data_IF_257791311729
#
_entry.id   IF_257791311729
#
_cell.length_a   1.000
_cell.length_b   1.000
_cell.length_c   1.000
_cell.angle_alpha   90.00
_cell.angle_beta   90.00
_cell.angle_gamma   90.00
#
_symmetry.space_group_name_H-M   'P 1'
#
loop_
_entity.id
_entity.type
_entity.pdbx_description
1 polymer ?
#
# COMPACT_ATOMS: atom_id res chain seq x y z
N UNK A 1 5.45 -4.57 1.38
CA UNK A 1 5.38 -5.33 0.32
C UNK A 1 3.65 -4.98 0.73
N UNK A 2 2.75 -5.03 -0.52
CA UNK A 2 1.33 -4.76 -0.90
C UNK A 2 0.66 -6.60 -1.05
N UNK A 3 0.04 -6.85 0.39
CA UNK A 3 -0.07 -8.01 -0.16
C UNK A 3 -1.69 -8.33 -0.20
N UNK A 4 -2.78 -8.33 -1.23
CA UNK A 4 -3.81 -8.91 -1.73
C UNK A 4 -4.76 -9.72 -1.19
N UNK A 5 -4.10 -10.78 -1.16
CA UNK A 5 -3.96 -12.25 -0.30
C UNK A 5 -5.55 -12.86 -1.43
N UNK A 6 -5.17 -12.72 -2.92
CA UNK A 6 -6.67 -13.54 -3.61
C UNK A 6 -6.04 -14.94 -4.07
N UNK A 7 -6.69 -15.63 -3.73
CA UNK A 7 -6.38 -17.44 -4.33
C UNK A 7 -7.43 -17.41 -5.66
N UNK A 8 -7.02 -18.18 -6.24
CA UNK A 8 -7.19 -18.79 -7.85
C UNK A 8 -8.55 -19.55 -7.66
N UNK A 9 -8.76 -20.72 -6.69
CA UNK A 9 -9.75 -20.97 -6.40
C UNK A 9 -11.26 -20.89 -5.54
N UNK A 10 -10.33 -19.77 -4.08
CA UNK A 10 -11.43 -19.71 -3.52
C UNK A 10 -11.18 -17.77 -3.39
N UNK A 11 -10.68 -16.94 -3.88
CA UNK A 11 -10.69 -15.95 -3.80
C UNK A 11 -10.14 -15.34 -2.58
N UNK A 12 -10.64 -14.34 -1.87
CA UNK A 12 -10.50 -13.75 -0.55
C UNK A 12 -10.28 -15.03 0.47
N UNK A 13 -10.16 -16.14 0.31
CA UNK A 13 -10.13 -17.19 1.49
C UNK A 13 -9.11 -18.09 1.19
N UNK A 14 -7.93 -18.22 2.05
CA UNK A 14 -6.70 -18.69 1.95
C UNK A 14 -7.18 -20.29 2.16
N UNK A 15 -6.80 -21.29 0.85
CA UNK A 15 -7.14 -23.15 1.00
C UNK A 15 -6.37 -23.59 1.83
N UNK A 16 -5.00 -22.84 2.62
CA UNK A 16 -4.60 -23.70 4.26
C UNK A 16 -3.85 -22.71 4.68
N UNK A 17 -3.07 -23.57 5.41
CA UNK A 17 -2.14 -22.62 7.05
C UNK A 17 -0.91 -22.82 6.16
N UNK A 18 -0.78 -23.84 5.14
CA UNK A 18 0.55 -24.20 4.36
C UNK A 18 0.87 -22.78 3.42
N UNK A 19 -0.17 -22.32 2.62
CA UNK A 19 -0.52 -21.26 1.91
C UNK A 19 -0.68 -20.40 2.57
N UNK A 20 -0.85 -19.90 3.46
CA UNK A 20 0.02 -18.45 4.21
C UNK A 20 0.81 -18.55 4.90
N UNK A 21 1.71 -19.46 5.34
CA UNK A 21 2.89 -19.55 5.66
C UNK A 21 3.69 -19.15 4.48
N UNK A 22 3.05 -19.77 3.58
CA UNK A 22 3.86 -19.25 1.80
C UNK A 22 4.34 -18.23 1.35
N UNK A 23 2.59 -17.50 1.41
CA UNK A 23 3.09 -16.04 1.00
C UNK A 23 4.12 -15.31 1.78
N UNK A 24 3.98 -15.40 3.38
CA UNK A 24 4.90 -14.50 3.84
C UNK A 24 6.24 -15.06 3.49
N UNK A 25 6.68 -16.53 3.65
CA UNK A 25 8.13 -16.83 3.16
C UNK A 25 8.50 -16.48 1.65
N UNK A 26 7.52 -16.34 0.46
CA UNK A 26 7.49 -15.70 -0.28
C UNK A 26 8.41 -14.24 -0.51
N UNK A 27 7.18 -13.39 0.71
CA UNK A 27 7.95 -12.12 0.98
C UNK A 27 9.17 -11.03 1.57
N UNK A 28 9.39 -12.49 2.64
CA UNK A 28 10.58 -12.55 3.07
C UNK A 28 12.00 -13.40 1.86
N UNK A 29 11.37 -14.23 1.40
CA UNK A 29 12.65 -14.62 -0.21
C UNK A 29 12.67 -13.59 -0.56
N UNK A 30 12.10 -12.77 -1.23
CA UNK A 30 12.18 -11.28 -2.05
C UNK A 30 12.62 -10.37 -1.05
N UNK A 31 13.40 -10.57 0.10
CA UNK A 31 14.04 -9.49 0.75
C UNK A 31 12.91 -8.30 1.48
N UNK A 32 11.49 -8.63 1.22
CA UNK A 32 10.86 -7.80 2.20
C UNK A 32 10.49 -8.34 3.66
N UNK A 33 10.41 -7.61 4.81
CA UNK A 33 10.16 -7.64 6.15
C UNK A 33 9.00 -7.90 6.55
N UNK A 34 7.23 -7.46 5.51
CA UNK A 34 6.72 -7.09 6.31
C UNK A 34 5.52 -6.75 4.61
N UNK A 35 4.38 -6.95 5.40
CA UNK A 35 3.27 -6.29 4.14
C UNK A 35 1.86 -5.43 4.79
N UNK A 36 1.88 -4.53 3.83
CA UNK A 36 0.19 -3.80 4.27
C UNK A 36 -0.82 -5.02 3.89
N UNK A 37 -2.03 -5.36 4.66
CA UNK A 37 -2.94 -6.22 4.57
C UNK A 37 -4.46 -5.91 3.63
N UNK A 38 -3.64 -5.81 2.33
CA UNK A 38 -4.33 -4.98 1.69
C UNK A 38 -6.22 -5.44 1.02
N UNK A 39 -7.09 -4.99 0.29
CA UNK A 39 -7.71 -4.01 1.44
C UNK A 39 -8.84 -4.93 2.05
N UNK A 40 -8.34 -5.74 3.14
CA UNK A 40 -9.03 -6.63 4.17
C UNK A 40 -8.97 -7.04 4.90
N UNK A 41 -9.40 -7.39 6.20
CA UNK A 41 -9.08 -7.96 7.81
C UNK A 41 -9.24 -9.37 7.06
N UNK A 42 -7.59 -9.89 7.40
CA UNK A 42 -7.32 -10.58 7.04
C UNK A 42 -7.60 -11.97 8.11
N UNK A 43 -7.55 -13.27 7.53
CA UNK A 43 -7.76 -14.21 9.07
C UNK A 43 -6.76 -14.34 10.01
N UNK A 44 -6.88 -14.47 11.11
CA UNK A 44 -6.22 -14.51 12.65
C UNK A 44 -5.15 -16.10 12.27
N UNK A 45 -5.58 -16.42 11.59
CA UNK A 45 -4.42 -17.61 11.11
C UNK A 45 -3.15 -16.68 10.29
N UNK A 46 -3.14 -15.84 9.45
CA UNK A 46 -2.47 -15.40 8.92
C UNK A 46 -1.86 -14.46 10.24
N UNK A 47 -2.10 -13.92 11.00
CA UNK A 47 -1.36 -13.01 12.07
C UNK A 47 -0.65 -13.83 12.68
N UNK A 48 -1.50 -15.22 13.14
CA UNK A 48 -0.60 -15.97 14.31
C UNK A 48 1.25 -16.54 13.37
N UNK A 49 0.40 -16.41 12.13
CA UNK A 49 1.64 -16.77 11.10
C UNK A 49 2.75 -15.88 11.21
N UNK A 50 2.56 -14.45 11.64
CA UNK A 50 3.36 -13.91 11.32
C UNK A 50 3.72 -13.40 12.20
N UNK A 51 3.01 -13.58 13.99
CA UNK A 51 4.18 -13.15 14.67
C UNK A 51 5.25 -14.33 15.06
N UNK A 52 4.65 -15.75 14.25
CA UNK A 52 5.57 -16.66 14.76
C UNK A 52 6.97 -16.73 14.17
N UNK A 53 6.71 -15.74 12.86
CA UNK A 53 7.85 -16.16 11.54
C UNK A 53 8.59 -14.31 11.64
N UNK A 54 8.39 -13.62 12.49
CA UNK A 54 8.96 -12.22 12.69
C UNK A 54 8.74 -11.30 11.50
N UNK A 55 7.39 -11.18 10.89
CA UNK A 55 7.22 -10.25 9.97
C UNK A 55 6.03 -9.61 10.25
N UNK A 56 6.61 -8.24 9.71
CA UNK A 56 5.72 -6.84 10.19
C UNK A 56 4.41 -7.08 9.09
N UNK A 57 2.99 -6.68 10.02
CA UNK A 57 1.94 -6.24 9.43
C UNK A 57 1.49 -4.91 9.39
N UNK A 58 0.87 -4.01 8.56
CA UNK A 58 -0.31 -3.24 8.86
C UNK A 58 -1.63 -3.72 8.76
N UNK A 59 -2.38 -3.45 9.94
CA UNK A 59 -3.73 -3.90 9.81
C UNK A 59 -4.63 -2.75 9.41
N UNK A 60 -4.91 -3.45 8.26
CA UNK A 60 -6.23 -2.64 7.23
C UNK A 60 -8.03 -2.81 7.25
N UNK A 61 -8.62 -2.16 7.04
CA UNK A 61 -10.13 -2.42 6.82
C UNK A 61 -10.46 -2.63 5.64
N UNK A 62 -11.19 -3.43 5.27
CA UNK A 62 -11.94 -3.20 3.50
C UNK A 62 -12.94 -2.37 3.21
N UNK A 63 -12.90 -1.03 2.84
CA UNK A 63 -13.77 0.19 2.77
C UNK A 63 -14.49 0.29 1.66
N UNK A 64 -14.77 -1.40 1.16
CA UNK A 64 -15.45 -1.64 -0.05
C UNK A 64 -16.99 -1.27 0.35
N UNK A 65 -18.14 -0.35 -0.41
CA UNK A 65 -19.23 0.14 -0.31
C UNK A 65 -19.14 0.93 0.69
N UNK A 66 -17.84 1.99 0.58
CA UNK A 66 -17.53 3.14 0.42
C UNK A 66 -18.08 3.81 -0.23
N UNK A 67 -18.16 3.52 -1.76
CA UNK A 67 -18.17 4.12 -2.96
C UNK A 67 -20.06 4.51 -3.11
N UNK A 68 -20.38 5.35 -3.69
CA UNK A 68 -22.19 6.01 -4.12
C UNK A 68 -21.58 6.89 -4.92
N UNK A 69 -20.72 5.76 -6.64
CA UNK A 69 -21.09 6.46 -7.89
C UNK A 69 -20.00 7.72 -7.94
N UNK A 70 -19.81 8.13 -9.47
CA UNK A 70 -18.52 9.33 -9.82
C UNK A 70 -19.13 10.43 -9.54
N UNK A 71 -19.56 11.04 -8.49
CA UNK A 71 -20.02 12.11 -7.90
C UNK A 71 -18.98 13.11 -7.00
N UNK A 72 -19.11 14.26 -6.70
CA UNK A 72 -17.88 14.81 -5.88
C UNK A 72 -17.51 14.64 -4.54
N UNK A 73 -18.67 14.02 -3.83
CA UNK A 73 -18.53 13.18 -2.83
C UNK A 73 -18.81 12.09 -3.15
N UNK A 74 -18.29 11.39 -3.27
CA UNK A 74 -18.34 9.73 -4.14
C UNK A 74 -17.78 8.79 -2.79
N UNK A 75 -17.22 8.81 -2.08
CA UNK A 75 -17.04 8.34 -0.81
C UNK A 75 -17.81 8.60 0.25
N UNK A 76 -18.48 7.42 0.93
CA UNK A 76 -19.92 8.02 1.99
C UNK A 76 -19.60 6.86 2.79
N UNK A 77 -18.52 6.78 3.64
CA UNK A 77 -18.59 5.42 4.69
C UNK A 77 -19.27 5.94 5.87
N UNK A 78 -20.35 4.79 6.72
CA UNK A 78 -21.23 4.77 7.08
C UNK A 78 -20.74 4.85 8.61
N UNK A 79 -21.36 5.51 9.69
CA UNK A 79 -20.80 5.21 10.79
C UNK A 79 -20.15 3.81 11.41
N UNK A 80 -20.98 3.06 10.81
CA UNK A 80 -21.04 1.52 10.66
C UNK A 80 -19.84 0.99 10.37
N UNK A 81 -19.06 1.64 9.88
CA UNK A 81 -17.78 1.39 9.40
C UNK A 81 -16.55 1.38 11.26
N UNK A 82 -16.87 2.72 11.62
CA UNK A 82 -16.18 2.70 13.25
C UNK A 82 -16.23 1.66 13.71
N UNK A 83 -17.72 1.00 13.71
CA UNK A 83 -18.01 -0.02 14.75
C UNK A 83 -17.20 -1.21 14.07
N UNK A 84 -17.69 -1.68 12.73
CA UNK A 84 -17.23 -2.67 12.39
C UNK A 84 -15.18 -3.12 12.53
N UNK A 85 -14.91 -1.74 12.02
CA UNK A 85 -13.20 -1.50 12.29
C UNK A 85 -13.02 -1.93 13.51
N UNK A 86 -13.48 -1.36 14.97
CA UNK A 86 -13.19 -1.21 15.92
C UNK A 86 -13.32 -2.83 16.31
N UNK A 87 -14.22 -3.75 15.63
CA UNK A 87 -14.54 -5.30 16.31
C UNK A 87 -13.12 -6.10 15.48
N UNK A 88 -12.14 -5.44 14.53
CA UNK A 88 -11.37 -6.24 13.86
C UNK A 88 -10.21 -5.68 14.40
N UNK A 89 -9.45 -4.60 14.97
CA UNK A 89 -8.84 -3.70 16.10
C UNK A 89 -8.58 -4.65 16.96
N UNK A 90 -10.30 -5.12 17.77
CA UNK A 90 -10.23 -5.47 19.37
C UNK A 90 -9.81 -7.31 18.92
N UNK A 91 -10.17 -7.68 17.94
CA UNK A 91 -9.64 -8.72 17.83
C UNK A 91 -8.22 -9.51 17.38
N UNK A 92 -7.60 -7.78 16.84
CA UNK A 92 -6.29 -8.37 16.62
C UNK A 92 -5.32 -7.84 17.68
N UNK A 93 -5.07 -6.52 17.72
CA UNK A 93 -4.59 -5.81 18.97
C UNK A 93 -3.49 -6.52 19.71
N UNK A 94 -3.91 -7.94 19.95
CA UNK A 94 -2.60 -8.77 20.69
C UNK A 94 -1.72 -9.60 19.89
N UNK A 95 -1.87 -9.01 18.54
CA UNK A 95 -0.49 -9.98 17.82
C UNK A 95 0.48 -8.55 17.73
N UNK A 96 1.86 -9.63 17.92
CA UNK A 96 3.19 -8.67 17.62
C UNK A 96 3.17 -8.23 16.30
N UNK A 97 3.12 -8.52 15.46
CA UNK A 97 3.68 -8.29 14.55
C UNK A 97 2.53 -7.52 13.90
N UNK A 98 1.72 -6.71 14.39
CA UNK A 98 0.97 -5.67 13.68
C UNK A 98 1.30 -4.46 14.37
N UNK A 99 2.13 -3.86 13.41
CA UNK A 99 3.04 -2.34 13.62
C UNK A 99 2.01 -1.02 13.59
N UNK A 100 1.31 -0.78 12.59
CA UNK A 100 0.14 0.14 12.49
C UNK A 100 -1.22 -0.11 11.88
N UNK A 101 -1.78 0.77 11.94
CA UNK A 101 -3.22 0.28 11.66
C UNK A 101 -4.02 1.60 10.60
N UNK A 102 -4.71 1.15 9.81
CA UNK A 102 -4.94 2.02 8.60
C UNK A 102 -6.60 1.53 7.94
N UNK A 103 -7.24 2.40 8.65
CA UNK A 103 -8.68 2.11 8.54
C UNK A 103 -9.22 1.98 7.19
N UNK A 104 -9.11 2.99 6.08
CA UNK A 104 -9.40 3.58 4.93
C UNK A 104 -8.27 3.51 3.96
N UNK A 105 -8.61 3.34 2.55
CA UNK A 105 -7.57 2.92 1.47
C UNK A 105 -8.22 3.85 0.21
N UNK A 106 -6.88 5.07 -0.09
CA UNK A 106 -7.07 5.75 -1.45
C UNK A 106 -8.78 6.77 -1.65
N UNK A 107 -8.80 7.00 -0.24
CA UNK A 107 -10.02 8.15 -0.55
C UNK A 107 -9.77 9.35 -1.18
N UNK A 108 -10.35 9.74 -2.26
CA UNK A 108 -10.63 10.71 -3.26
C UNK A 108 -11.74 11.79 -3.19
N UNK A 109 -11.25 12.87 -2.81
CA UNK A 109 -12.03 14.16 -2.52
C UNK A 109 -11.54 15.47 -1.66
N UNK A 110 -12.14 16.45 -2.89
CA UNK A 110 -11.45 17.64 -2.39
C UNK A 110 -11.67 18.46 -1.11
N UNK A 111 -10.35 19.10 -0.11
CA UNK A 111 -10.56 19.49 0.61
C UNK A 111 -11.79 20.88 0.44
N UNK A 112 -13.10 21.03 1.31
CA UNK A 112 -13.77 21.98 1.05
C UNK A 112 -14.03 23.04 2.24
N UNK A 113 -14.57 23.98 2.37
CA UNK A 113 -15.02 24.32 3.77
C UNK A 113 -16.10 23.70 4.56
N UNK A 114 -16.93 22.69 4.10
CA UNK A 114 -18.10 22.07 4.26
C UNK A 114 -17.26 21.25 5.59
N UNK A 115 -17.82 20.37 6.57
CA UNK A 115 -17.57 18.65 6.97
C UNK A 115 -18.54 17.93 6.25
N UNK A 116 -17.49 17.01 5.67
CA UNK A 116 -18.50 15.97 4.75
C UNK A 116 -18.48 14.35 5.61
N UNK A 117 -19.43 13.52 5.06
CA UNK A 117 -19.32 12.33 5.95
C UNK A 117 -18.07 11.69 5.79
N UNK A 118 -16.69 11.81 4.96
CA UNK A 118 -15.77 11.80 4.69
C UNK A 118 -15.00 12.31 5.78
N UNK A 119 -14.76 13.07 5.87
CA UNK A 119 -14.20 14.11 7.11
C UNK A 119 -14.94 13.55 8.37
N UNK A 120 -15.86 13.64 9.07
CA UNK A 120 -16.19 12.63 10.10
C UNK A 120 -16.26 11.24 10.52
N UNK A 121 -16.42 10.42 9.41
CA UNK A 121 -15.61 9.04 9.67
C UNK A 121 -14.86 8.27 9.28
N UNK A 122 -13.97 9.28 8.65
CA UNK A 122 -12.36 9.23 8.98
C UNK A 122 -11.64 9.60 10.41
N UNK A 123 -11.96 10.54 10.88
CA UNK A 123 -11.84 11.55 12.28
C UNK A 123 -12.59 10.10 13.34
N UNK A 124 -13.51 9.74 13.27
CA UNK A 124 -14.35 8.89 14.11
C UNK A 124 -13.58 7.90 14.24
N UNK A 125 -12.72 7.08 12.67
CA UNK A 125 -12.35 6.00 13.00
C UNK A 125 -10.60 5.86 13.25
N UNK A 126 -9.90 7.46 12.96
CA UNK A 126 -8.61 7.36 14.18
C UNK A 126 -8.97 7.47 15.30
N UNK A 127 -9.72 8.11 15.73
CA UNK A 127 -10.04 8.44 17.14
C UNK A 127 -10.66 7.39 17.90
N UNK A 128 -11.04 6.23 17.42
CA UNK A 128 -11.90 5.32 17.63
C UNK A 128 -10.45 4.32 17.87
N UNK A 129 -9.50 3.96 17.07
CA UNK A 129 -8.42 3.38 16.54
C UNK A 129 -7.23 3.49 18.40
N UNK A 130 -6.85 4.82 18.16
CA UNK A 130 -6.67 5.23 19.23
C UNK A 130 -6.45 4.76 20.49
N UNK A 131 -7.89 4.71 20.85
CA UNK A 131 -9.22 4.59 21.90
C UNK A 131 -8.91 3.28 22.12
N UNK A 132 -9.04 2.08 21.40
CA UNK A 132 -8.68 0.93 21.28
C UNK A 132 -7.39 0.12 21.03
N UNK A 133 -6.42 0.69 20.60
CA UNK A 133 -5.57 0.09 20.90
C UNK A 133 -4.10 1.72 20.73
N UNK A 134 -3.92 2.18 21.86
CA UNK A 134 -2.76 2.85 21.98
C UNK A 134 -1.43 2.85 21.66
N UNK A 135 -1.03 1.34 21.88
CA UNK A 135 0.15 1.28 21.36
C UNK A 135 0.75 1.48 19.84
N UNK A 136 -0.06 1.31 19.03
CA UNK A 136 0.40 1.13 17.87
C UNK A 136 0.33 2.57 16.89
N UNK A 137 0.76 3.31 15.70
CA UNK A 137 0.58 4.57 15.17
C UNK A 137 -0.32 4.26 14.56
N UNK A 138 -1.31 5.47 13.93
CA UNK A 138 -2.30 5.14 12.92
C UNK A 138 -2.47 6.04 11.96
N UNK A 139 -2.22 5.90 10.66
CA UNK A 139 -2.66 5.70 9.19
C UNK A 139 -3.85 6.28 8.98
N UNK A 140 -4.44 7.64 8.92
CA UNK A 140 -5.87 7.74 8.78
C UNK A 140 -6.85 7.05 7.75
N UNK A 141 -5.99 7.33 6.64
CA UNK A 141 -5.97 6.97 5.02
C UNK A 141 -4.87 6.13 4.52
N UNK A 142 -4.78 5.26 3.79
CA UNK A 142 -3.68 5.52 2.99
C UNK A 142 -3.96 5.70 1.46
N UNK A 143 -2.98 6.31 1.19
CA UNK A 143 -2.59 7.19 -0.45
C UNK A 143 -3.86 8.30 -0.03
N UNK A 144 -3.65 9.21 -0.83
CA UNK A 144 -4.55 9.98 -1.28
C UNK A 144 -5.41 11.05 -0.23
N UNK A 145 -6.32 10.58 0.33
CA UNK A 145 -7.09 11.80 1.33
C UNK A 145 -6.96 11.72 2.83
N UNK A 146 -5.41 12.36 3.01
CA UNK A 146 -5.32 12.58 4.63
C UNK A 146 -6.79 13.15 5.46
N UNK A 147 -7.47 13.26 6.24
CA UNK A 147 -8.69 13.88 6.61
C UNK A 147 -8.28 14.48 8.27
N UNK A 148 -7.25 14.01 9.03
CA UNK A 148 -6.66 13.58 10.29
C UNK A 148 -4.66 14.07 10.29
N UNK A 149 -5.70 15.91 10.60
CA UNK A 149 -4.11 16.45 10.89
C UNK A 149 -2.81 15.67 12.04
N UNK A 150 -4.12 15.17 13.22
CA UNK A 150 -2.94 14.60 14.10
C UNK A 150 -2.85 12.98 13.71
N UNK A 151 -2.75 12.36 12.32
CA UNK A 151 -2.27 11.42 12.20
C UNK A 151 -1.19 11.04 12.76
N UNK A 152 -0.71 9.50 13.08
CA UNK A 152 0.61 9.42 13.41
C UNK A 152 1.57 9.47 12.39
N UNK A 153 1.05 8.81 11.01
CA UNK A 153 2.08 8.55 10.08
C UNK A 153 1.40 9.36 8.72
N UNK A 154 1.43 9.66 7.82
CA UNK A 154 1.53 10.33 6.63
C UNK A 154 1.98 9.76 5.30
N UNK A 155 1.37 9.20 4.27
CA UNK A 155 2.04 8.59 3.19
C UNK A 155 1.76 9.30 2.02
N UNK A 156 2.06 8.67 0.71
CA UNK A 156 1.22 8.68 -0.17
C UNK A 156 1.47 7.58 -1.67
N UNK A 157 0.85 7.27 -2.25
CA UNK A 157 1.05 6.60 -3.11
C UNK A 157 1.73 7.05 -4.53
N UNK A 158 2.30 6.59 -4.91
CA UNK A 158 2.87 6.93 -6.58
C UNK A 158 3.30 5.89 -7.30
N UNK A 159 2.82 5.98 -9.14
CA UNK A 159 3.25 5.01 -10.06
C UNK A 159 4.35 5.32 -10.71
N UNK A 160 4.49 6.68 -10.21
CA UNK A 160 5.41 7.30 -11.50
C UNK A 160 6.41 6.16 -11.76
N UNK A 161 6.78 5.92 -13.59
CA UNK A 161 7.33 4.33 -13.43
C UNK A 161 9.10 5.03 -14.29
N UNK A 162 9.27 5.93 -14.69
CA UNK A 162 10.94 6.68 -14.39
C UNK A 162 11.49 7.41 -13.39
N UNK A 163 12.42 6.39 -13.14
CA UNK A 163 13.19 6.70 -11.84
C UNK A 163 13.24 8.18 -11.50
N UNK A 164 14.20 8.49 -12.85
CA UNK A 164 14.66 10.32 -12.23
C UNK A 164 13.26 11.33 -12.22
N UNK A 165 12.03 10.78 -12.97
CA UNK A 165 10.90 11.48 -12.22
C UNK A 165 10.41 11.68 -11.02
N UNK A 166 10.38 10.01 -10.35
CA UNK A 166 10.20 9.81 -9.29
C UNK A 166 11.13 10.13 -8.37
N UNK A 167 12.26 10.51 -8.36
CA UNK A 167 13.44 11.00 -7.51
C UNK A 167 12.84 12.31 -7.52
N UNK A 168 12.82 13.42 -8.62
CA UNK A 168 12.28 14.46 -8.58
C UNK A 168 10.86 15.08 -7.79
N UNK A 169 10.06 14.03 -7.74
CA UNK A 169 8.64 13.69 -6.92
C UNK A 169 8.66 13.41 -5.39
N UNK A 170 9.80 12.49 -5.01
CA UNK A 170 9.74 12.58 -4.13
C UNK A 170 11.21 13.98 -2.92
N UNK A 171 11.62 14.21 -3.91
CA UNK A 171 12.73 15.36 -3.24
C UNK A 171 12.73 16.27 -2.08
N UNK A 172 11.07 16.45 -2.51
CA UNK A 172 10.62 17.51 -0.98
C UNK A 172 10.13 16.90 0.40
N UNK A 173 10.33 16.21 1.02
CA UNK A 173 10.35 15.45 1.95
C UNK A 173 11.28 16.48 2.83
N UNK A 174 12.12 16.65 2.27
CA UNK A 174 13.31 17.26 3.52
C UNK A 174 13.28 18.69 3.67
N UNK A 175 12.31 19.64 3.11
CA UNK A 175 11.71 20.88 2.70
C UNK A 175 10.77 20.93 3.56
N UNK A 176 10.01 19.91 4.07
CA UNK A 176 8.81 19.70 4.43
C UNK A 176 7.40 19.65 3.83
N UNK A 177 7.97 19.33 2.32
CA UNK A 177 6.82 19.34 1.48
C UNK A 177 6.51 17.87 0.70
N UNK A 178 6.53 16.89 1.27
CA UNK A 178 6.46 15.05 1.03
C UNK A 178 5.59 15.54 -0.63
N UNK A 179 5.90 14.29 -1.38
CA UNK A 179 4.84 14.21 -2.24
C UNK A 179 3.63 13.53 -1.75
N UNK A 180 2.52 14.02 -2.23
CA UNK A 180 1.01 13.75 -1.97
C UNK A 180 -0.18 13.64 -2.99
N UNK A 181 -1.05 12.94 -3.37
CA UNK A 181 -1.68 12.77 -4.22
C UNK A 181 -2.74 13.81 -4.15
N UNK A 182 -3.27 14.08 -5.49
CA UNK A 182 -4.18 15.31 -5.49
C UNK A 182 -5.17 14.89 -6.70
N UNK A 183 -6.41 15.48 -6.53
CA UNK A 183 -7.64 15.61 -7.64
C UNK A 183 -7.68 16.60 -8.58
N UNK A 184 -7.10 16.60 -9.56
CA UNK A 184 -6.88 17.44 -10.73
C UNK A 184 -6.22 18.96 -10.21
N UNK A 185 -5.09 18.62 -9.92
CA UNK A 185 -4.42 19.51 -8.93
C UNK A 185 -5.62 20.26 -7.47
N UNK A 186 -6.12 19.38 -7.10
CA UNK A 186 -6.95 20.46 -5.88
C UNK A 186 -6.42 19.47 -4.92
N UNK A 187 -6.46 20.19 -3.52
CA UNK A 187 -5.73 19.24 -2.97
C UNK A 187 -7.20 18.29 -2.05
N UNK A 188 -6.50 17.63 -1.80
CA UNK A 188 -7.37 16.05 -1.02
C UNK A 188 -7.57 15.96 -0.23
N UNK A 189 -6.16 16.07 0.61
CA UNK A 189 -5.40 15.54 2.19
C UNK A 189 -5.24 17.25 3.08
N UNK A 190 -5.09 17.17 4.23
CA UNK A 190 -4.94 18.04 5.19
C UNK A 190 -3.64 18.61 5.03
N UNK A 191 -3.11 19.74 5.36
CA UNK A 191 -1.52 20.02 5.36
C UNK A 191 -1.04 18.94 6.10
N UNK A 192 0.52 18.32 5.07
CA UNK A 192 1.30 17.61 6.19
C UNK A 192 1.69 18.81 7.38
N UNK A 193 2.12 18.13 8.41
CA UNK A 193 2.52 18.64 9.66
C UNK A 193 4.04 18.31 10.22
N UNK A 194 4.50 17.07 9.61
CA UNK A 194 5.68 16.73 9.67
C UNK A 194 5.96 15.38 10.57
N UNK A 195 4.70 14.50 10.34
CA UNK A 195 4.50 13.01 10.50
C UNK A 195 5.48 12.16 9.98
N UNK A 196 6.24 11.70 10.59
CA UNK A 196 6.93 10.13 9.80
C UNK A 196 6.33 9.66 8.59
N UNK A 197 6.83 9.96 7.30
CA UNK A 197 6.18 9.77 5.91
C UNK A 197 6.75 8.36 5.23
N UNK A 198 6.04 8.06 4.78
CA UNK A 198 6.58 6.80 3.49
C UNK A 198 5.83 6.23 2.72
N UNK A 199 6.20 5.78 1.56
CA UNK A 199 5.64 5.58 -0.14
C UNK A 199 4.65 4.20 0.39
N UNK A 200 3.52 4.43 0.55
CA UNK A 200 3.10 3.25 0.91
C UNK A 200 2.06 2.17 -0.10
N UNK A 201 2.60 2.82 -1.12
CA UNK A 201 2.42 2.12 -2.50
C UNK A 201 3.17 2.23 -3.84
N UNK A 202 3.93 1.21 -4.82
CA UNK A 202 4.82 2.09 -5.01
C UNK A 202 5.29 1.02 -6.29
N UNK A 203 5.69 1.65 -7.32
CA UNK A 203 5.89 0.57 -8.42
C UNK A 203 4.63 0.42 -9.15
N UNK A 204 4.05 -0.93 -9.04
CA UNK A 204 3.44 -0.70 -9.94
C UNK A 204 3.42 -1.63 -11.67
N UNK A 205 4.99 -2.22 -11.58
CA UNK A 205 5.70 -2.72 -12.74
C UNK A 205 4.94 -3.46 -13.34
N UNK A 206 4.53 -3.65 -14.54
CA UNK A 206 3.12 -4.37 -15.36
C UNK A 206 4.57 -5.16 -16.06
N UNK A 207 4.61 -6.77 -15.79
CA UNK A 207 4.76 -7.74 -16.79
C UNK A 207 3.73 -8.64 -17.13
N UNK A 208 3.57 -8.82 -18.14
CA UNK A 208 3.38 -9.75 -18.76
C UNK A 208 4.06 -10.78 -20.04
N UNK A 209 4.63 -11.55 -20.41
CA UNK A 209 5.32 -11.97 -21.37
C UNK A 209 4.06 -12.43 -22.90
N UNK A 210 3.04 -13.05 -22.65
CA UNK A 210 1.85 -13.48 -23.06
C UNK A 210 1.18 -11.93 -23.83
N UNK A 211 1.38 -10.94 -23.13
CA UNK A 211 0.41 -10.00 -23.72
C UNK A 211 1.79 -9.06 -24.22
N UNK A 212 2.84 -8.97 -24.57
CA UNK A 212 3.88 -8.13 -24.68
C UNK A 212 3.45 -7.43 -26.22
N UNK A 213 3.02 -7.95 -27.45
CA UNK A 213 2.26 -7.93 -28.35
C UNK A 213 1.27 -7.15 -28.63
N UNK A 214 0.72 -7.22 -27.39
CA UNK A 214 -0.69 -6.39 -27.29
C UNK A 214 -0.63 -5.09 -27.24
N UNK A 215 -1.31 -4.11 -27.46
CA UNK A 215 -1.42 -2.76 -27.07
C UNK A 215 -1.67 -2.66 -25.38
N UNK A 216 -0.95 -1.51 -24.70
CA UNK A 216 -1.29 -1.58 -23.27
C UNK A 216 -2.51 -0.60 -22.93
N UNK A 217 -3.59 -1.50 -22.33
CA UNK A 217 -5.15 -1.10 -21.73
C UNK A 217 -4.78 -0.11 -20.64
N UNK A 218 -4.94 1.65 -20.98
CA UNK A 218 -5.10 2.59 -20.24
C UNK A 218 -6.01 2.00 -18.54
N UNK A 219 -5.45 2.24 -17.69
CA UNK A 219 -5.35 1.59 -16.34
C UNK A 219 -7.19 2.21 -15.63
N UNK A 220 -7.22 3.25 -16.29
CA UNK A 220 -8.75 4.51 -15.77
C UNK A 220 -10.05 3.92 -16.88
N UNK A 221 -9.94 2.84 -18.22
CA UNK A 221 -10.97 2.43 -18.06
C UNK A 221 -11.88 1.44 -17.95
N UNK A 222 -13.36 0.98 -16.86
CA UNK A 222 -13.78 0.76 -16.48
C UNK A 222 -14.68 -0.57 -17.13
N UNK A 223 -14.36 -0.83 -18.27
CA UNK A 223 -15.23 -1.66 -19.08
C UNK A 223 -14.20 -3.36 -19.10
N UNK A 224 -13.36 -3.43 -18.39
CA UNK A 224 -12.35 -4.20 -18.79
C UNK A 224 -12.34 -5.76 -18.70
N UNK A 225 -11.95 -6.80 -19.52
CA UNK A 225 -11.85 -7.85 -19.32
C UNK A 225 -10.38 -8.11 -20.00
N UNK A 226 -9.06 -7.17 -19.77
CA UNK A 226 -8.01 -6.99 -20.26
C UNK A 226 -6.59 -6.61 -19.27
N UNK A 227 -5.79 -7.54 -19.44
CA UNK A 227 -4.63 -6.96 -18.41
C UNK A 227 -4.25 -5.44 -18.47
N UNK A 228 -3.68 -5.23 -17.10
CA UNK A 228 -3.22 -3.75 -17.50
C UNK A 228 -2.04 -3.58 -16.19
N UNK A 229 -1.40 -2.74 -16.32
CA UNK A 229 -0.65 -2.47 -15.06
C UNK A 229 -0.05 -0.40 -14.98
N UNK A 230 0.33 -0.18 -13.83
CA UNK A 230 0.81 1.49 -14.42
C UNK A 230 1.94 2.12 -15.16
N UNK A 231 1.65 2.93 -15.64
CA UNK A 231 2.82 3.69 -16.39
C UNK A 231 2.85 2.81 -17.67
N UNK A 232 3.85 3.25 -18.32
CA UNK A 232 4.60 2.38 -19.71
C UNK A 232 4.91 1.05 -18.86
N UNK A 233 4.76 0.14 -19.90
CA UNK A 233 5.29 -1.35 -19.83
C UNK A 233 6.38 -1.37 -20.14
N UNK A 234 7.00 -2.34 -19.12
CA UNK A 234 8.67 -2.92 -19.82
C UNK A 234 8.72 -3.78 -21.13
N UNK A 235 9.70 -3.67 -21.85
CA UNK A 235 10.03 -3.94 -22.74
C UNK A 235 10.44 -5.86 -22.87
N UNK A 236 11.23 -5.75 -21.47
CA UNK A 236 12.22 -7.06 -20.85
C UNK A 236 11.67 -7.28 -19.29
N UNK A 237 12.30 -8.41 -18.81
CA UNK A 237 12.63 -8.51 -17.51
C UNK A 237 13.87 -7.83 -17.04
N UNK A 238 14.88 -7.43 -17.61
CA UNK A 238 15.76 -6.82 -17.30
C UNK A 238 15.25 -5.05 -17.13
N UNK A 239 14.47 -4.94 -17.96
CA UNK A 239 14.41 -3.80 -17.95
C UNK A 239 13.18 -3.50 -16.34
N UNK A 240 12.41 -4.04 -16.49
CA UNK A 240 11.65 -4.69 -14.62
C UNK A 240 12.44 -4.52 -13.87
N UNK A 241 13.56 -5.07 -13.65
CA UNK A 241 14.44 -5.10 -12.99
C UNK A 241 15.32 -3.90 -12.77
N UNK A 242 15.65 -3.43 -13.75
CA UNK A 242 16.34 -1.68 -13.73
C UNK A 242 15.29 -1.22 -13.12
N UNK A 243 14.21 -0.87 -13.88
CA UNK A 243 12.84 -0.07 -12.88
C UNK A 243 12.66 -0.15 -11.71
N UNK A 244 12.32 -1.50 -11.22
CA UNK A 244 12.76 -1.71 -9.92
C UNK A 244 13.92 -1.45 -8.73
N UNK A 245 14.83 -1.71 -9.57
CA UNK A 245 16.12 -0.65 -8.29
C UNK A 245 15.64 0.36 -8.42
N UNK A 246 15.75 1.07 -9.78
CA UNK A 246 15.79 2.32 -9.47
C UNK A 246 15.07 3.36 -8.89
N UNK A 247 13.32 3.35 -8.76
CA UNK A 247 12.46 3.29 -7.69
C UNK A 247 12.91 2.83 -6.54
N UNK A 248 13.06 1.98 -6.35
CA UNK A 248 13.07 1.21 -4.90
C UNK A 248 14.33 1.85 -4.36
N UNK A 249 15.61 2.27 -4.80
CA UNK A 249 16.72 2.91 -4.42
C UNK A 249 16.44 4.47 -4.21
N UNK A 250 15.73 5.58 -5.05
CA UNK A 250 15.04 6.43 -4.73
C UNK A 250 14.34 6.30 -3.39
N UNK A 251 13.61 5.46 -2.97
CA UNK A 251 13.28 5.50 -1.22
C UNK A 251 14.39 5.45 -0.34
N UNK A 252 15.07 4.06 -0.80
CA UNK A 252 16.11 3.89 0.02
C UNK A 252 17.78 4.85 0.59
N UNK A 253 17.49 5.78 -0.59
CA UNK A 253 18.54 7.12 -0.06
C UNK A 253 17.85 7.97 0.50
N UNK A 254 16.43 7.95 0.43
CA UNK A 254 16.09 9.23 1.43
C UNK A 254 16.32 8.93 2.96
N UNK A 255 16.70 9.71 3.72
CA UNK A 255 17.30 9.96 5.22
C UNK A 255 15.64 9.50 5.51
N UNK A 256 14.48 10.38 5.35
CA UNK A 256 13.73 10.83 5.99
C UNK A 256 12.68 9.90 6.09
N UNK A 257 12.92 9.35 4.53
CA UNK A 257 11.88 8.05 4.26
C UNK A 257 11.79 6.54 5.30
N UNK A 258 11.35 6.04 6.05
CA UNK A 258 11.31 5.34 7.69
C UNK A 258 10.80 4.19 6.43
N UNK A 259 10.34 4.18 5.41
CA UNK A 259 9.39 2.49 4.63
C UNK A 259 9.16 2.75 3.53
N UNK A 260 8.17 1.57 3.06
CA UNK A 260 7.86 1.88 1.65
C UNK A 260 7.07 0.83 1.53
N UNK A 261 6.37 0.61 0.98
CA UNK A 261 5.16 -0.22 0.19
C UNK A 261 5.17 -0.92 -1.21
N UNK A 262 6.03 -1.95 -2.08
CA UNK A 262 5.86 -2.23 -3.59
C UNK A 262 4.61 -2.63 -3.90
N UNK A 263 3.70 -2.68 -4.66
CA UNK A 263 2.88 -3.48 -5.40
C UNK A 263 3.36 -4.06 -6.52
N UNK A 264 3.27 -5.42 -6.26
CA UNK A 264 2.80 -6.19 -4.98
C UNK A 264 3.53 -7.73 -5.30
N UNK A 265 3.11 -8.73 -3.89
CA UNK A 265 3.07 -9.86 -4.57
C UNK A 265 2.91 -10.78 -4.96
N UNK A 266 1.85 -11.09 -5.32
CA UNK A 266 1.04 -12.08 -6.69
C UNK A 266 0.20 -11.32 -8.07
N UNK A 267 0.32 -11.30 -8.70
CA UNK A 267 -0.74 -10.65 -9.84
C UNK A 267 -2.12 -11.01 -9.06
N UNK A 268 -2.83 -10.17 -9.42
CA UNK A 268 -4.64 -9.96 -8.71
C UNK A 268 -5.25 -10.16 -10.11
N UNK A 269 -5.43 -10.88 -10.64
CA UNK A 269 -6.75 -10.75 -11.76
C UNK A 269 -6.09 -9.83 -13.73
N UNK A 270 -6.62 -8.47 -13.29
CA UNK A 270 -6.27 -7.80 -14.35
C UNK A 270 -4.55 -7.18 -14.06
N UNK A 271 -4.55 -7.03 -12.60
CA UNK A 271 -3.39 -6.47 -11.80
C UNK A 271 -2.04 -7.20 -11.89
N UNK A 272 -1.37 -6.84 -13.00
CA UNK A 272 -0.21 -8.28 -13.56
C UNK A 272 1.33 -7.57 -12.87
N UNK A 273 1.46 -6.82 -12.05
CA UNK A 273 2.34 -6.30 -11.47
C UNK A 273 3.00 -7.03 -10.25
N UNK A 274 2.78 -8.20 -9.95
CA UNK A 274 2.99 -9.11 -9.18
C UNK A 274 4.38 -9.34 -9.34
N UNK A 275 5.39 -9.56 -7.97
CA UNK A 275 6.81 -10.12 -8.14
C UNK A 275 6.67 -11.68 -8.50
N UNK A 276 5.26 -12.34 -8.03
CA UNK A 276 5.17 -13.80 -8.22
C UNK A 276 3.71 -13.54 -9.04
N UNK A 277 3.34 -14.62 -10.01
CA UNK A 277 1.98 -14.69 -10.60
C UNK A 277 0.74 -15.11 -9.43
N UNK A 278 -0.05 -15.42 -10.03
CA UNK A 278 -1.56 -15.54 -9.28
C UNK A 278 -1.49 -16.84 -8.42
N UNK A 279 -0.64 -17.64 -9.09
CA UNK A 279 -0.28 -19.34 -8.84
C UNK A 279 1.29 -19.43 -7.81
N UNK A 280 1.49 -17.87 -7.32
CA UNK A 280 2.61 -17.80 -6.83
C UNK A 280 3.78 -18.02 -7.17
N UNK A 281 4.01 -18.31 -8.33
CA UNK A 281 5.45 -18.62 -9.79
C UNK A 281 6.40 -17.50 -9.49
N UNK A 282 7.54 -17.07 -9.06
CA UNK A 282 8.35 -16.13 -9.46
C UNK A 282 8.22 -16.00 -10.78
N UNK A 283 8.11 -14.58 -11.46
CA UNK A 283 8.04 -14.22 -12.77
C UNK A 283 9.76 -13.31 -12.84
N UNK A 284 10.15 -13.36 -12.10
CA UNK A 284 11.64 -12.47 -11.57
C UNK A 284 12.59 -13.26 -11.10
N UNK A 285 13.92 -13.23 -11.35
CA UNK A 285 14.90 -13.40 -10.35
C UNK A 285 14.83 -12.96 -8.56
N UNK A 286 14.25 -13.95 -8.25
CA UNK A 286 14.10 -13.32 -6.84
C UNK A 286 15.31 -12.94 -6.03
N UNK A 287 16.28 -13.79 -5.97
CA UNK A 287 17.60 -13.50 -5.33
C UNK A 287 18.19 -11.87 -6.02
N UNK A 288 18.08 -11.16 -7.13
CA UNK A 288 18.40 -9.65 -7.81
C UNK A 288 17.23 -8.68 -6.76
N UNK A 289 16.24 -9.23 -6.77
CA UNK A 289 14.95 -8.30 -6.39
C UNK A 289 15.65 -8.19 -4.55
N UNK A 290 15.71 -9.03 -3.60
CA UNK A 290 16.09 -9.35 -2.47
C UNK A 290 17.75 -8.39 -2.43
N UNK A 291 18.24 -8.38 -3.28
CA UNK A 291 19.70 -7.76 -3.16
C UNK A 291 19.06 -6.11 -3.55
N UNK A 292 18.23 -5.75 -3.90
CA UNK A 292 18.00 -4.92 -3.91
C UNK A 292 17.26 -4.00 -2.45
N UNK A 293 16.64 -4.76 -2.12
CA UNK A 293 15.72 -4.64 -1.03
C UNK A 293 16.58 -4.86 0.38
N UNK A 294 17.93 -5.40 0.63
CA UNK A 294 19.12 -5.34 1.63
C UNK A 294 19.67 -4.51 1.37
N UNK A 295 19.44 -2.70 1.05
CA UNK A 295 20.68 -2.43 0.36
C UNK A 295 20.43 -1.47 1.98
N UNK A 296 21.20 -1.40 3.25
CA UNK A 296 21.02 -0.16 3.58
C UNK A 296 21.11 1.09 3.61
N UNK A 297 19.42 1.50 3.71
CA UNK A 297 18.80 2.84 4.04
C UNK A 297 19.67 3.96 4.69
N UNK A 298 19.30 4.68 4.00
CA UNK A 298 20.03 6.45 4.53
C UNK A 298 19.41 6.93 5.61
N UNK A 299 17.82 5.91 6.23
CA UNK A 299 17.21 6.58 7.28
C UNK A 299 18.03 5.61 8.17
N UNK A 300 18.53 4.36 7.89
CA UNK A 300 19.31 3.84 9.21
C UNK A 300 20.79 4.09 9.60
N UNK A 301 20.88 5.13 8.71
CA UNK A 301 22.44 5.67 8.67
C UNK A 301 22.22 6.71 9.19
N UNK A 302 21.23 7.82 9.36
CA UNK A 302 21.25 9.19 9.70
C UNK A 302 21.66 9.18 11.42
N UNK A 303 22.08 10.37 11.73
CA UNK A 303 22.65 10.41 13.02
C UNK A 303 21.13 11.66 13.37
N UNK A 304 21.02 10.32 14.65
CA UNK A 304 19.53 11.47 15.57
C UNK A 304 20.32 13.00 16.44
N UNK A 305 19.87 13.75 15.22
CA UNK A 305 20.50 15.15 15.51
C UNK A 305 19.24 15.95 16.13
#
# INVERSE_FOLDING_TARGET
MLDQDYWPDTLMTSPDDAALVRDIELSMAAGFNGARLHQKVFEERFLFHADRLGYLVWGEFGDWGAGGGLGKDAQQPTASFITQWIEAVRRDRSHPSIVGWCPLNETYQAIHDRITQLDDVTAGMYQATKAADPSRPVLDASGYSHRVRSSDVYDSHSYEQDPDAFRREQAGLADGRPFVNDLDGRAISVPYAGQPFFVSEYGGIWWNPDEIDRPQADASDPARAVSWGYGERVASVEEWHARFRGLTEVLLEDPLMFGYCFTQLTDTFQEQNGIYDFHRRPKFDIARIRAVQEQRAAYEVRDDA
#
